data_IF_846589331084
#
_entry.id   IF_846589331084
#
_cell.length_a   1.000
_cell.length_b   1.000
_cell.length_c   1.000
_cell.angle_alpha   90.00
_cell.angle_beta   90.00
_cell.angle_gamma   90.00
#
_symmetry.space_group_name_H-M   'P 1'
#
loop_
_entity.id
_entity.type
_entity.pdbx_description
1 polymer ?
#
# COMPACT_ATOMS: atom_id res chain seq x y z
N UNK A 1 -32.01 -1.18 19.20
CA UNK A 1 -31.40 -1.71 17.74
C UNK A 1 -31.09 -3.37 18.10
N UNK A 2 -32.07 -4.36 17.78
CA UNK A 2 -31.35 -5.77 17.89
C UNK A 2 -29.76 -6.20 17.27
N UNK A 3 -28.98 -7.17 18.37
CA UNK A 3 -27.85 -7.30 18.55
C UNK A 3 -27.43 -7.64 16.91
N UNK A 4 -27.97 -8.16 16.37
CA UNK A 4 -27.36 -8.42 14.82
C UNK A 4 -27.18 -7.13 14.23
N UNK A 5 -27.88 -5.93 13.94
CA UNK A 5 -27.76 -4.63 13.58
C UNK A 5 -26.88 -3.82 14.07
N UNK A 6 -26.60 -4.32 15.73
CA UNK A 6 -25.43 -3.52 16.48
C UNK A 6 -24.26 -3.83 16.21
N UNK A 7 -23.91 -5.26 15.51
CA UNK A 7 -22.73 -5.82 15.05
C UNK A 7 -23.20 -5.48 13.52
N UNK A 8 -23.82 -5.39 12.86
CA UNK A 8 -23.83 -4.65 11.16
C UNK A 8 -23.36 -3.60 11.66
N UNK A 9 -23.93 -2.36 12.28
CA UNK A 9 -23.08 -0.90 12.36
C UNK A 9 -21.53 -0.87 13.29
N UNK A 10 -21.27 -1.72 13.75
CA UNK A 10 -20.10 -2.02 14.32
C UNK A 10 -18.97 -2.06 12.77
N UNK A 11 -19.22 -3.26 12.34
CA UNK A 11 -18.88 -3.65 10.76
C UNK A 11 -18.49 -2.32 9.94
N UNK A 12 -19.48 -1.97 10.00
CA UNK A 12 -20.01 -1.03 8.60
C UNK A 12 -18.41 0.27 9.01
N UNK A 13 -18.93 0.77 10.55
CA UNK A 13 -17.96 1.69 10.77
C UNK A 13 -16.37 1.60 10.81
N UNK A 14 -15.89 -0.04 10.89
CA UNK A 14 -14.78 -0.72 10.99
C UNK A 14 -14.13 -0.18 9.33
N UNK A 15 -15.05 -0.46 8.35
CA UNK A 15 -15.02 -0.25 6.70
C UNK A 15 -14.70 0.83 6.51
N UNK A 16 -15.33 1.87 7.03
CA UNK A 16 -15.58 3.39 7.17
C UNK A 16 -13.65 3.62 7.24
N UNK A 17 -12.89 3.11 8.51
CA UNK A 17 -12.12 3.64 8.84
C UNK A 17 -11.14 3.40 8.03
N UNK A 18 -11.09 1.95 7.72
CA UNK A 18 -10.36 1.50 6.94
C UNK A 18 -10.14 1.75 5.55
N UNK A 19 -11.11 2.42 4.88
CA UNK A 19 -11.34 3.04 3.10
C UNK A 19 -10.35 4.22 3.60
N UNK A 20 -11.04 5.31 5.27
CA UNK A 20 -10.23 6.41 4.91
C UNK A 20 -8.78 6.33 5.12
N UNK A 21 -8.07 5.21 5.80
CA UNK A 21 -6.91 5.09 5.67
C UNK A 21 -6.13 4.48 3.91
N UNK A 22 -7.29 3.93 3.73
CA UNK A 22 -6.32 3.19 2.34
C UNK A 22 -6.58 4.47 1.25
N UNK A 23 -7.58 5.34 1.41
CA UNK A 23 -7.45 6.77 0.80
C UNK A 23 -6.23 7.90 0.77
N UNK A 24 -6.28 7.94 1.80
CA UNK A 24 -4.51 8.36 2.66
C UNK A 24 -3.57 8.03 1.36
N UNK A 25 -3.16 6.12 1.44
CA UNK A 25 -2.41 5.78 0.68
C UNK A 25 -2.21 6.37 -0.80
N UNK A 26 -3.99 5.95 -1.24
CA UNK A 26 -3.95 6.08 -2.51
C UNK A 26 -3.79 7.68 -3.25
N UNK A 27 -3.76 8.30 -2.27
CA UNK A 27 -3.36 10.40 -2.77
C UNK A 27 -2.16 10.44 -2.27
N UNK A 28 -0.98 9.82 -1.12
CA UNK A 28 0.27 9.83 -1.37
C UNK A 28 1.18 9.25 -2.68
N UNK A 29 0.13 8.04 -3.09
CA UNK A 29 0.96 7.49 -4.48
C UNK A 29 0.68 7.97 -5.72
N UNK A 30 -0.85 8.75 -5.74
CA UNK A 30 -1.09 9.67 -6.85
C UNK A 30 0.00 10.72 -6.85
N UNK A 31 0.30 11.63 -5.78
CA UNK A 31 1.36 12.49 -5.60
C UNK A 31 2.89 11.98 -5.47
N UNK A 32 3.44 11.20 -5.71
CA UNK A 32 4.15 10.73 -5.88
C UNK A 32 4.19 10.51 -7.92
N UNK A 33 3.38 9.65 -8.55
CA UNK A 33 3.31 9.88 -9.84
C UNK A 33 2.93 11.16 -10.34
N UNK A 34 2.42 11.92 -9.89
CA UNK A 34 2.33 13.86 -10.20
C UNK A 34 3.46 13.86 -10.18
N UNK A 35 4.38 14.17 -9.34
CA UNK A 35 5.75 14.56 -8.89
C UNK A 35 6.68 13.72 -10.36
N UNK A 36 6.55 12.77 -10.68
CA UNK A 36 7.02 11.75 -11.10
C UNK A 36 7.19 12.16 -12.73
N UNK A 37 5.71 12.85 -12.84
CA UNK A 37 5.51 13.28 -14.32
C UNK A 37 5.57 14.94 -14.47
N UNK A 38 6.04 15.09 -13.78
CA UNK A 38 6.47 16.72 -13.46
C UNK A 38 8.28 17.04 -13.54
N UNK A 39 8.62 15.32 -13.15
CA UNK A 39 10.11 15.10 -13.47
C UNK A 39 10.21 14.57 -14.78
N UNK A 40 9.61 14.80 -16.13
CA UNK A 40 9.57 14.35 -17.21
C UNK A 40 10.53 15.81 -17.97
N UNK A 41 9.36 16.64 -17.73
CA UNK A 41 10.01 17.88 -18.27
C UNK A 41 11.50 18.63 -18.07
N UNK A 42 12.23 17.98 -16.57
CA UNK A 42 13.69 18.71 -16.50
C UNK A 42 14.18 16.97 -17.32
N UNK A 43 14.13 16.09 -17.21
CA UNK A 43 14.12 14.76 -18.50
C UNK A 43 14.58 15.41 -19.75
N UNK A 44 13.61 15.82 -20.01
CA UNK A 44 13.60 16.09 -21.77
C UNK A 44 14.23 17.87 -21.39
N UNK A 45 14.53 18.43 -20.76
CA UNK A 45 15.36 19.62 -21.03
C UNK A 45 16.59 18.87 -21.26
N UNK A 46 17.25 18.50 -20.10
CA UNK A 46 17.92 17.39 -20.23
C UNK A 46 18.09 16.99 -22.06
N UNK A 47 17.61 16.38 -21.91
CA UNK A 47 17.53 15.61 -23.38
C UNK A 47 17.68 15.99 -24.57
N UNK A 48 17.28 17.60 -24.38
CA UNK A 48 17.23 18.25 -25.71
C UNK A 48 18.44 19.29 -25.91
N UNK A 49 19.13 18.90 -24.87
CA UNK A 49 20.42 20.08 -24.22
C UNK A 49 21.98 19.32 -25.22
N UNK A 50 22.45 20.84 -25.33
CA UNK A 50 23.85 20.29 -25.62
C UNK A 50 24.45 19.15 -25.22
N UNK A 51 24.76 19.93 -23.51
CA UNK A 51 25.29 18.59 -22.92
C UNK A 51 24.58 17.41 -22.91
N UNK A 52 23.05 16.79 -22.73
CA UNK A 52 23.03 15.95 -22.92
C UNK A 52 23.37 15.31 -24.48
N UNK A 53 23.32 15.91 -25.42
CA UNK A 53 23.75 15.24 -27.02
C UNK A 53 25.02 14.99 -26.76
N UNK A 54 25.73 15.71 -25.88
CA UNK A 54 27.30 14.97 -26.17
C UNK A 54 27.40 13.82 -25.42
N UNK A 55 26.97 14.24 -24.11
CA UNK A 55 26.71 12.89 -23.00
C UNK A 55 26.41 11.38 -23.83
N UNK A 56 25.35 11.64 -24.42
CA UNK A 56 24.96 10.48 -25.81
C UNK A 56 25.71 9.92 -26.82
N UNK A 57 26.15 10.57 -27.45
CA UNK A 57 27.61 10.62 -28.79
C UNK A 57 28.55 9.91 -27.81
N UNK A 58 28.91 10.28 -26.72
CA UNK A 58 30.15 9.24 -25.94
C UNK A 58 29.59 8.03 -25.07
N UNK A 59 28.35 8.01 -25.18
CA UNK A 59 27.61 6.89 -24.63
C UNK A 59 27.70 5.77 -25.45
N UNK A 60 27.30 6.08 -26.74
CA UNK A 60 26.91 5.58 -28.14
C UNK A 60 28.50 5.03 -28.36
N UNK A 61 29.80 5.68 -28.71
CA UNK A 61 30.87 5.53 -29.03
C UNK A 61 31.65 4.54 -28.06
N UNK A 62 31.06 4.47 -26.87
CA UNK A 62 31.62 3.73 -25.88
C UNK A 62 30.47 2.13 -25.56
N UNK A 63 29.42 2.12 -26.24
CA UNK A 63 28.82 0.89 -26.53
C UNK A 63 27.73 0.77 -25.76
N UNK A 64 27.63 1.53 -24.38
CA UNK A 64 26.83 1.74 -23.15
C UNK A 64 25.67 2.28 -23.10
N UNK A 65 25.18 2.84 -24.63
CA UNK A 65 24.26 3.75 -24.77
C UNK A 65 22.53 3.44 -23.72
N UNK A 66 22.45 2.47 -24.48
CA UNK A 66 20.80 1.57 -23.80
C UNK A 66 20.68 2.01 -22.32
N UNK A 67 21.65 1.25 -21.75
CA UNK A 67 21.84 1.36 -20.13
C UNK A 67 22.44 2.37 -19.56
N UNK A 68 22.81 3.31 -20.10
CA UNK A 68 23.03 4.65 -19.71
C UNK A 68 22.15 5.69 -19.78
N UNK A 69 21.32 5.43 -21.15
CA UNK A 69 20.12 6.36 -21.27
C UNK A 69 18.89 5.75 -20.12
N UNK A 70 18.41 4.68 -20.14
CA UNK A 70 17.72 3.51 -19.20
C UNK A 70 18.13 4.66 -17.15
N UNK A 71 19.19 4.42 -16.86
CA UNK A 71 19.86 4.97 -15.55
C UNK A 71 19.24 6.31 -15.69
N UNK A 72 19.72 7.04 -16.73
CA UNK A 72 19.45 8.67 -16.65
C UNK A 72 18.22 8.93 -16.75
N UNK A 73 17.20 8.57 -17.23
CA UNK A 73 15.71 8.39 -17.02
C UNK A 73 15.29 7.84 -15.38
N UNK A 74 15.53 6.84 -15.18
CA UNK A 74 15.45 7.01 -13.75
C UNK A 74 15.63 7.99 -13.10
N UNK A 75 16.92 8.22 -12.83
CA UNK A 75 17.79 9.35 -12.30
C UNK A 75 16.94 10.42 -12.27
N UNK A 76 16.12 10.86 -13.82
CA UNK A 76 15.30 12.10 -13.31
C UNK A 76 13.91 11.93 -12.61
N UNK A 77 13.07 10.47 -13.29
CA UNK A 77 11.79 10.17 -12.92
C UNK A 77 11.83 10.14 -11.27
N UNK A 78 12.93 9.86 -10.64
CA UNK A 78 12.75 9.57 -9.31
C UNK A 78 13.43 10.24 -8.65
N UNK A 79 13.94 11.96 -9.55
CA UNK A 79 14.13 13.22 -8.45
C UNK A 79 13.44 13.43 -7.61
N UNK A 80 14.26 13.88 -6.28
CA UNK A 80 13.33 14.44 -5.63
C UNK A 80 12.26 12.76 -4.39
N UNK A 81 13.23 11.53 -4.32
CA UNK A 81 12.32 10.47 -3.92
C UNK A 81 10.66 10.17 -3.97
N UNK A 82 10.38 10.54 -5.21
CA UNK A 82 9.03 10.86 -5.83
C UNK A 82 8.01 9.88 -4.80
N UNK A 83 9.04 8.35 -4.23
CA UNK A 83 7.61 7.31 -3.81
C UNK A 83 8.00 7.56 -2.23
N UNK A 84 8.89 8.01 -1.84
CA UNK A 84 9.88 7.86 -0.51
C UNK A 84 8.37 8.07 1.17
N UNK A 85 7.70 8.43 0.79
CA UNK A 85 6.22 8.52 2.11
C UNK A 85 5.41 7.59 1.78
N UNK A 86 5.24 6.50 0.47
CA UNK A 86 4.63 5.72 -0.15
C UNK A 86 4.71 4.42 1.25
N UNK A 87 6.13 3.70 1.82
CA UNK A 87 6.29 2.69 2.33
C UNK A 87 5.81 3.17 3.80
N UNK A 88 5.92 4.56 4.30
CA UNK A 88 5.08 4.79 5.50
C UNK A 88 3.71 4.64 5.57
N UNK A 89 3.22 5.17 4.27
CA UNK A 89 1.56 5.51 4.60
C UNK A 89 1.20 3.70 4.50
N UNK A 90 2.04 2.83 3.22
CA UNK A 90 1.64 1.13 4.02
C UNK A 90 1.48 0.43 5.15
N UNK A 91 2.75 1.19 6.07
CA UNK A 91 2.62 0.48 7.36
C UNK A 91 1.80 1.34 8.29
N UNK A 92 1.30 2.44 7.97
CA UNK A 92 -0.08 3.33 8.80
C UNK A 92 -1.27 2.39 8.20
N UNK A 93 -1.51 2.21 6.94
CA UNK A 93 -2.42 1.44 6.29
C UNK A 93 -2.56 0.38 7.50
N UNK A 94 -1.84 -1.27 7.34
CA UNK A 94 -0.84 -2.21 8.09
C UNK A 94 -1.27 -2.14 9.57
N UNK A 95 -0.83 -1.28 10.25
CA UNK A 95 -1.09 -1.12 11.68
C UNK A 95 -2.86 -0.58 11.76
N UNK A 96 -3.16 0.42 11.15
CA UNK A 96 -4.77 0.48 11.04
C UNK A 96 -5.43 -0.91 11.73
N UNK A 97 -5.26 -1.66 10.08
CA UNK A 97 -6.12 -2.74 9.96
C UNK A 97 -6.27 -3.65 10.55
N UNK A 98 -4.55 -3.61 11.56
CA UNK A 98 -4.67 -4.76 12.95
C UNK A 98 -5.27 -4.04 14.13
N UNK A 99 -4.83 -2.95 14.73
CA UNK A 99 -5.62 -1.55 15.12
C UNK A 99 -7.87 -2.36 15.61
N UNK A 100 -7.85 -1.58 13.84
CA UNK A 100 -9.37 -1.95 14.07
C UNK A 100 -9.99 -3.71 14.10
N UNK A 101 -9.26 -4.35 13.78
CA UNK A 101 -9.30 -6.18 13.81
C UNK A 101 -9.41 -6.64 15.25
N UNK A 102 -8.88 -5.48 16.38
CA UNK A 102 -8.66 -5.94 17.90
C UNK A 102 -9.87 -5.16 18.30
N UNK A 103 -9.93 -4.18 17.92
CA UNK A 103 -11.16 -3.03 18.54
C UNK A 103 -12.64 -4.17 17.79
N UNK A 104 -12.87 -4.37 16.49
CA UNK A 104 -14.19 -4.60 16.16
C UNK A 104 -14.29 -6.16 17.16
N UNK A 105 -13.29 -7.10 17.26
CA UNK A 105 -13.58 -7.94 18.04
C UNK A 105 -14.26 -8.05 19.87
N UNK A 106 -13.51 -6.87 20.14
CA UNK A 106 -13.56 -6.40 21.53
C UNK A 106 -15.35 -5.95 21.49
N UNK A 107 -15.54 -4.75 20.50
CA UNK A 107 -17.19 -4.54 20.62
C UNK A 107 -18.02 -5.42 20.25
N UNK A 108 -17.98 -6.68 19.91
CA UNK A 108 -18.20 -7.67 19.19
C UNK A 108 -18.69 -8.81 20.82
N UNK A 109 -17.53 -8.88 21.55
CA UNK A 109 -17.54 -9.33 22.66
C UNK A 109 -18.79 -8.69 23.93
N UNK A 110 -18.40 -7.12 23.35
CA UNK A 110 -19.11 -6.44 24.54
C UNK A 110 -20.99 -6.57 24.41
N UNK A 111 -20.79 -6.30 22.53
CA UNK A 111 -22.52 -6.87 22.11
C UNK A 111 -23.17 -7.86 22.86
N UNK A 112 -22.25 -8.95 22.64
CA UNK A 112 -22.79 -10.27 23.17
C UNK A 112 -23.08 -10.18 24.46
N UNK A 113 -22.35 -9.54 25.11
CA UNK A 113 -22.35 -9.82 26.90
C UNK A 113 -23.59 -8.47 26.88
N UNK A 114 -23.85 -7.87 26.16
CA UNK A 114 -25.06 -6.64 26.88
C UNK A 114 -26.11 -7.63 26.73
N UNK A 115 -26.03 -8.16 25.46
CA UNK A 115 -27.32 -8.92 24.97
C UNK A 115 -27.57 -10.08 25.63
N UNK A 116 -27.00 -10.36 26.72
CA UNK A 116 -26.75 -11.26 27.36
C UNK A 116 -27.06 -13.00 26.40
N UNK A 117 -26.00 -12.81 25.40
CA UNK A 117 -25.71 -14.19 24.45
C UNK A 117 -24.65 -14.79 25.04
N UNK A 118 -25.25 -15.60 26.28
CA UNK A 118 -23.69 -16.23 26.99
C UNK A 118 -23.38 -17.89 25.82
N UNK A 119 -22.10 -17.29 25.00
CA UNK A 119 -22.11 -18.82 24.33
C UNK A 119 -21.75 -19.84 25.44
N UNK A 120 -22.21 -21.32 24.84
CA UNK A 120 -22.63 -22.34 25.59
C UNK A 120 -21.07 -22.85 26.10
N UNK A 121 -20.53 -22.57 25.32
CA UNK A 121 -18.75 -23.10 25.25
C UNK A 121 -17.36 -22.05 24.60
N UNK A 122 -16.49 -22.52 24.80
CA UNK A 122 -15.62 -21.58 24.17
C UNK A 122 -15.55 -21.94 22.83
N UNK A 123 -15.77 -23.07 22.40
CA UNK A 123 -15.86 -23.23 21.00
C UNK A 123 -17.19 -22.76 20.68
N UNK A 124 -17.90 -22.52 20.66
CA UNK A 124 -19.34 -21.35 19.88
C UNK A 124 -18.58 -19.56 19.72
N UNK A 125 -17.89 -19.65 20.83
CA UNK A 125 -16.52 -18.01 20.94
C UNK A 125 -15.66 -17.94 19.93
N UNK A 126 -15.19 -19.12 20.24
CA UNK A 126 -14.14 -19.44 18.76
C UNK A 126 -14.56 -19.73 17.50
N UNK A 127 -15.98 -19.96 16.97
CA UNK A 127 -16.31 -19.41 15.83
C UNK A 127 -16.82 -18.33 15.18
N UNK A 128 -17.34 -17.64 16.66
CA UNK A 128 -17.72 -16.09 16.50
C UNK A 128 -16.87 -15.57 16.39
N UNK A 129 -15.62 -15.21 16.84
CA UNK A 129 -14.06 -14.65 16.64
C UNK A 129 -13.58 -15.19 15.51
N UNK A 130 -13.66 -16.41 14.89
CA UNK A 130 -13.56 -16.67 13.49
C UNK A 130 -13.96 -15.95 12.74
N UNK A 131 -15.45 -15.84 12.34
CA UNK A 131 -15.88 -15.58 11.51
C UNK A 131 -16.04 -14.27 11.59
N UNK A 132 -16.00 -13.20 12.72
CA UNK A 132 -15.91 -12.06 12.78
C UNK A 132 -14.50 -11.46 11.72
N UNK A 133 -13.39 -12.30 12.33
CA UNK A 133 -11.96 -12.17 11.63
C UNK A 133 -12.24 -12.54 10.16
N UNK A 134 -12.84 -13.59 9.48
CA UNK A 134 -13.21 -13.72 8.33
C UNK A 134 -13.80 -12.81 7.36
N UNK A 135 -14.74 -12.27 7.84
CA UNK A 135 -15.28 -11.07 7.64
C UNK A 135 -14.51 -10.14 7.46
N UNK A 136 -13.41 -9.97 8.10
CA UNK A 136 -12.50 -9.01 8.10
C UNK A 136 -11.04 -9.26 7.65
N UNK A 137 -11.07 -10.32 7.14
CA UNK A 137 -9.98 -10.87 6.65
C UNK A 137 -9.77 -10.55 4.88
N UNK A 138 -10.41 -10.48 4.25
CA UNK A 138 -10.90 -10.05 2.64
C UNK A 138 -10.93 -8.60 2.30
N UNK A 139 -10.38 -7.50 3.51
CA UNK A 139 -10.63 -6.19 2.71
C UNK A 139 -9.72 -5.93 1.58
N UNK A 140 -10.44 -5.09 0.95
CA UNK A 140 -9.26 -4.54 -0.10
C UNK A 140 -7.73 -4.17 -0.31
N UNK A 141 -7.32 -4.21 1.22
CA UNK A 141 -6.04 -3.69 1.39
C UNK A 141 -4.69 -4.61 0.91
N UNK A 142 -5.14 -6.19 0.88
CA UNK A 142 -4.11 -6.72 0.34
C UNK A 142 -3.95 -6.68 -1.64
N UNK A 143 -5.18 -6.62 -1.98
CA UNK A 143 -5.74 -6.65 -3.24
C UNK A 143 -4.68 -4.44 -3.81
N UNK A 144 -5.24 -4.19 -2.96
CA UNK A 144 -4.43 -2.35 -3.21
C UNK A 144 -3.55 -2.41 -3.33
N UNK A 145 -2.71 -3.15 -2.02
CA UNK A 145 -1.42 -3.57 -2.03
C UNK A 145 -0.40 -4.11 -3.08
N UNK A 146 -1.16 -5.42 -3.31
CA UNK A 146 -0.61 -6.05 -4.80
C UNK A 146 -0.63 -5.52 -5.48
N UNK A 147 -1.91 -4.61 -6.25
CA UNK A 147 -2.06 -3.50 -7.38
C UNK A 147 -0.97 -3.11 -7.51
N UNK A 148 -0.80 -2.07 -6.12
CA UNK A 148 0.33 -0.73 -6.09
C UNK A 148 1.46 -1.33 -6.65
N UNK A 149 2.12 -2.69 -5.86
CA UNK A 149 3.09 -2.92 -6.19
C UNK A 149 3.48 -3.22 -7.54
N UNK A 150 2.54 -4.12 -8.30
CA UNK A 150 2.29 -3.97 -9.76
C UNK A 150 2.66 -2.90 -10.51
N UNK A 151 1.79 -1.92 -10.13
CA UNK A 151 1.67 -0.25 -10.84
C UNK A 151 3.47 0.06 -10.76
N UNK A 152 4.06 0.18 -9.72
CA UNK A 152 5.25 0.85 -9.29
C UNK A 152 6.03 -0.19 -9.90
N UNK A 153 6.27 -1.16 -9.91
CA UNK A 153 7.35 -2.25 -10.92
C UNK A 153 6.81 -1.72 -12.37
N UNK A 154 5.36 -1.65 -12.99
CA UNK A 154 5.62 -1.69 -14.70
C UNK A 154 5.84 0.01 -14.87
N UNK A 155 5.63 0.93 -13.86
CA UNK A 155 6.00 2.29 -14.20
C UNK A 155 7.79 2.42 -14.01
N UNK A 156 8.46 1.37 -14.04
CA UNK A 156 10.03 1.12 -14.65
C UNK A 156 10.86 1.35 -13.98
N UNK A 157 10.42 1.20 -12.11
CA UNK A 157 11.07 1.82 -10.84
C UNK A 157 11.51 0.56 -10.43
N UNK A 158 12.38 -0.17 -11.35
CA UNK A 158 12.99 -1.55 -11.26
C UNK A 158 13.90 -1.28 -9.53
N UNK A 159 14.94 -0.21 -9.76
CA UNK A 159 15.89 0.06 -8.24
C UNK A 159 15.21 0.18 -6.91
N UNK A 160 14.16 0.96 -7.07
CA UNK A 160 13.63 1.32 -5.78
C UNK A 160 12.20 0.21 -6.00
N UNK A 161 11.37 -0.27 -6.66
CA UNK A 161 10.34 -0.65 -6.31
C UNK A 161 10.41 -2.09 -6.35
N UNK A 162 12.14 -2.59 -6.36
CA UNK A 162 12.42 -3.74 -5.32
C UNK A 162 12.95 -3.48 -4.15
N UNK A 163 13.29 -2.57 -3.80
CA UNK A 163 13.64 -2.21 -2.05
C UNK A 163 11.54 -2.25 -2.00
N UNK A 164 11.22 -1.78 -2.37
CA UNK A 164 9.55 -1.40 -1.81
C UNK A 164 8.94 -2.73 -1.21
N UNK A 165 9.14 -3.57 -2.32
CA UNK A 165 9.04 -5.07 -2.61
C UNK A 165 9.06 -5.54 -1.82
N UNK A 166 10.15 -5.67 -1.74
CA UNK A 166 10.94 -6.27 -0.43
C UNK A 166 10.88 -6.16 0.90
N UNK A 167 10.75 -4.92 1.46
CA UNK A 167 10.13 -4.31 2.34
C UNK A 167 8.99 -5.01 3.00
N UNK A 168 7.96 -4.69 1.95
CA UNK A 168 6.56 -4.62 1.89
C UNK A 168 6.28 -6.59 2.16
N UNK A 169 6.43 -7.15 1.24
CA UNK A 169 6.47 -8.88 1.18
C UNK A 169 7.06 -9.34 2.68
N UNK A 170 8.45 -9.13 3.19
CA UNK A 170 9.13 -9.52 3.58
C UNK A 170 8.01 -9.20 5.35
N UNK A 171 6.83 -8.14 5.26
CA UNK A 171 6.30 -7.66 6.66
C UNK A 171 5.03 -8.50 6.56
N UNK A 172 4.35 -8.59 5.22
CA UNK A 172 3.26 -9.24 5.57
C UNK A 172 3.35 -10.54 5.38
N UNK A 173 4.69 -11.62 4.87
CA UNK A 173 4.85 -12.86 5.11
C UNK A 173 5.51 -13.46 6.27
N UNK A 174 6.29 -12.55 7.40
CA UNK A 174 6.05 -11.92 8.77
C UNK A 174 5.12 -12.71 9.43
N UNK A 175 3.61 -11.48 9.34
CA UNK A 175 2.27 -11.65 9.79
C UNK A 175 1.62 -12.41 9.79
N UNK A 176 2.33 -13.18 8.85
CA UNK A 176 0.73 -14.06 8.05
C UNK A 176 1.37 -15.86 8.51
N UNK A 177 2.31 -16.12 9.07
CA UNK A 177 3.32 -16.93 9.77
C UNK A 177 2.79 -17.04 10.93
#
# INVERSE_FOLDING_TARGET
PGTTEQIEQAYLDNIRQLESSLEKLRQTTSAGFQRMAENVDDYLDWYYSLPGEYERIVALATGVLENWMTAKLQHYLMKGNVFGPVPHSIEEVLRNNEQLRTEHLHTIEQILTENRIVPNDDAQLDIIRHASLNALKEPPVHSVIINLEHRLLISGGIGTAGAITGAIAGKITAKVA
#
